data_IF_192808887667
#
_entry.id   IF_192808887667
#
_cell.length_a   1.000
_cell.length_b   1.000
_cell.length_c   1.000
_cell.angle_alpha   90.00
_cell.angle_beta   90.00
_cell.angle_gamma   90.00
#
_symmetry.space_group_name_H-M   'P 1'
#
loop_
_entity.id
_entity.type
_entity.pdbx_description
1 polymer ?
#
# COMPACT_ATOMS: atom_id res chain seq x y z
N UNK A 1 -39.52 0.57 46.23
CA UNK A 1 -39.20 0.17 44.68
C UNK A 1 -39.05 1.14 43.66
N UNK A 2 -37.37 0.85 43.28
CA UNK A 2 -36.83 1.59 42.35
C UNK A 2 -37.62 1.91 40.65
N UNK A 3 -38.35 3.15 40.69
CA UNK A 3 -39.01 2.91 39.48
C UNK A 3 -38.21 3.17 38.31
N UNK A 4 -36.67 4.03 38.58
CA UNK A 4 -36.29 4.84 37.42
C UNK A 4 -34.82 4.62 37.32
N UNK A 5 -34.45 3.72 38.06
CA UNK A 5 -32.77 3.28 38.04
C UNK A 5 -32.06 3.04 36.26
N UNK A 6 -30.94 3.14 36.39
CA UNK A 6 -30.20 2.81 34.81
C UNK A 6 -30.39 1.86 34.74
N UNK A 7 -30.51 0.61 35.83
CA UNK A 7 -30.29 -0.80 35.19
C UNK A 7 -31.74 -1.80 34.59
N UNK A 8 -32.72 -0.89 34.76
CA UNK A 8 -34.20 -0.72 33.88
C UNK A 8 -33.77 -0.42 32.55
N UNK A 9 -34.96 -1.74 31.61
CA UNK A 9 -35.23 -0.93 29.99
C UNK A 9 -36.48 -0.68 29.48
N UNK A 10 -36.36 0.41 28.66
CA UNK A 10 -37.93 0.59 28.07
C UNK A 10 -38.85 1.02 29.42
N UNK A 11 -40.27 0.40 29.18
CA UNK A 11 -41.77 0.56 29.33
C UNK A 11 -41.37 0.70 31.18
N UNK A 12 -40.45 -0.20 31.95
CA UNK A 12 -40.05 0.26 33.33
C UNK A 12 -39.36 1.02 34.06
N UNK A 13 -38.72 1.71 32.80
CA UNK A 13 -38.42 3.09 33.18
C UNK A 13 -39.64 4.29 33.72
N UNK A 14 -40.94 4.34 33.99
CA UNK A 14 -41.85 4.72 33.92
C UNK A 14 -42.15 5.78 33.07
N UNK A 15 -41.49 5.91 31.99
CA UNK A 15 -41.17 6.53 31.02
C UNK A 15 -40.23 8.12 30.96
N UNK A 16 -39.46 7.61 31.72
CA UNK A 16 -37.83 8.32 31.56
C UNK A 16 -36.84 7.87 30.41
N UNK A 17 -36.55 8.82 29.71
CA UNK A 17 -36.06 8.71 28.40
C UNK A 17 -34.43 7.85 28.58
N UNK A 18 -34.00 7.02 27.54
CA UNK A 18 -32.68 5.87 28.18
C UNK A 18 -31.35 6.61 28.46
N UNK A 19 -31.31 8.39 27.48
CA UNK A 19 -30.51 9.37 27.83
C UNK A 19 -30.64 10.05 28.89
N UNK A 20 -31.35 9.57 29.88
CA UNK A 20 -31.23 10.32 31.53
C UNK A 20 -30.78 9.30 32.56
N UNK A 21 -29.93 9.22 32.98
CA UNK A 21 -29.81 8.32 34.48
C UNK A 21 -29.86 9.24 35.63
N UNK A 22 -30.94 8.55 36.52
CA UNK A 22 -31.34 9.26 37.52
C UNK A 22 -30.65 8.95 39.04
N UNK A 23 -29.73 7.61 38.67
CA UNK A 23 -28.97 7.08 39.80
C UNK A 23 -27.57 7.72 39.56
N UNK A 24 -27.46 9.14 38.56
CA UNK A 24 -26.11 9.75 38.99
C UNK A 24 -26.42 11.28 38.94
N UNK A 25 -25.76 11.63 39.97
CA UNK A 25 -25.48 12.82 41.12
C UNK A 25 -25.60 13.94 39.50
N UNK A 26 -24.49 13.66 38.75
CA UNK A 26 -24.10 14.87 37.80
C UNK A 26 -25.34 14.70 36.57
N UNK A 27 -26.00 13.39 36.13
CA UNK A 27 -27.05 13.47 35.47
C UNK A 27 -28.67 14.15 35.89
N UNK A 28 -28.44 13.69 37.18
CA UNK A 28 -29.53 14.52 37.92
C UNK A 28 -29.48 16.11 38.22
N UNK A 29 -28.24 16.85 38.05
CA UNK A 29 -28.17 17.74 37.83
C UNK A 29 -28.23 18.49 37.24
N UNK A 30 -28.15 18.18 35.86
CA UNK A 30 -27.93 18.39 34.38
C UNK A 30 -29.57 18.70 34.00
N UNK A 31 -30.31 17.97 34.20
CA UNK A 31 -31.65 17.71 34.53
C UNK A 31 -33.07 18.23 35.60
N UNK A 32 -31.80 19.50 36.71
CA UNK A 32 -32.43 19.94 37.83
C UNK A 32 -33.37 20.96 37.77
N UNK A 33 -33.58 21.80 37.00
CA UNK A 33 -34.80 22.97 36.41
C UNK A 33 -36.02 22.62 35.96
N UNK A 34 -35.64 21.05 35.22
CA UNK A 34 -36.76 20.52 34.73
C UNK A 34 -37.66 19.47 35.74
N UNK A 35 -36.30 19.12 36.40
CA UNK A 35 -37.23 18.05 37.57
C UNK A 35 -38.13 19.31 38.42
N UNK A 36 -37.30 19.89 38.96
CA UNK A 36 -37.96 21.35 39.27
C UNK A 36 -38.97 22.21 38.79
N UNK A 37 -39.53 22.37 37.84
CA UNK A 37 -40.31 22.92 36.71
C UNK A 37 -41.35 21.60 36.98
N UNK A 38 -41.52 20.74 36.84
CA UNK A 38 -42.35 19.59 36.56
C UNK A 38 -42.55 19.24 37.64
N UNK A 39 -42.10 18.67 38.80
CA UNK A 39 -42.20 18.23 40.19
C UNK A 39 -42.89 19.68 41.00
N UNK A 40 -42.55 20.25 41.37
CA UNK A 40 -43.05 21.49 41.55
C UNK A 40 -44.30 22.69 41.32
N UNK A 41 -43.35 22.90 40.39
CA UNK A 41 -43.98 23.88 38.92
C UNK A 41 -45.58 23.36 39.28
N UNK A 42 -45.52 22.31 38.20
CA UNK A 42 -46.50 21.57 37.55
C UNK A 42 -47.38 20.55 38.46
N UNK A 43 -46.79 20.03 39.87
CA UNK A 43 -47.30 19.36 40.85
C UNK A 43 -47.44 17.42 40.31
N UNK A 44 -46.70 17.34 39.14
CA UNK A 44 -46.94 16.37 38.66
C UNK A 44 -45.29 15.42 38.55
N UNK A 45 -45.18 14.05 38.45
CA UNK A 45 -44.39 13.33 38.29
C UNK A 45 -45.35 12.10 37.32
N UNK A 46 -44.84 11.93 36.12
CA UNK A 46 -44.87 11.24 35.34
C UNK A 46 -44.68 9.93 35.75
N UNK A 47 -45.54 8.50 35.78
CA UNK A 47 -46.61 8.79 34.55
C UNK A 47 -47.87 8.83 35.74
N UNK A 48 -47.64 9.39 36.98
CA UNK A 48 -48.69 8.39 38.29
C UNK A 48 -48.95 8.79 39.29
N UNK A 49 -48.77 10.80 39.69
CA UNK A 49 -49.53 12.10 40.87
C UNK A 49 -48.51 12.37 41.66
N UNK A 50 -48.95 13.32 41.67
CA UNK A 50 -48.33 14.50 42.75
C UNK A 50 -47.16 13.59 43.68
N UNK A 51 -45.94 14.13 44.18
CA UNK A 51 -45.62 13.78 44.90
C UNK A 51 -46.20 14.22 46.37
N UNK A 52 -45.90 13.50 47.30
CA UNK A 52 -46.50 14.01 48.52
C UNK A 52 -45.76 14.93 49.46
N UNK A 53 -45.89 15.88 50.58
CA UNK A 53 -45.20 16.85 50.47
C UNK A 53 -43.63 16.34 51.14
N UNK A 54 -43.72 15.45 52.07
CA UNK A 54 -42.24 15.14 52.78
C UNK A 54 -41.39 14.43 51.68
N UNK A 55 -41.75 13.87 50.55
CA UNK A 55 -40.92 13.18 49.44
C UNK A 55 -40.59 14.56 48.34
N UNK A 56 -41.45 15.53 48.55
CA UNK A 56 -41.05 16.94 47.15
C UNK A 56 -39.91 17.67 48.25
N UNK A 57 -40.10 17.45 49.63
CA UNK A 57 -39.36 18.35 50.91
C UNK A 57 -37.85 17.74 50.65
N UNK A 58 -37.69 16.14 50.51
CA UNK A 58 -36.21 15.73 50.50
C UNK A 58 -35.85 15.87 49.30
N UNK A 59 -36.58 15.60 47.91
CA UNK A 59 -35.95 16.13 46.31
C UNK A 59 -35.57 17.73 46.70
N UNK A 60 -35.90 18.51 47.21
CA UNK A 60 -35.84 20.24 46.72
C UNK A 60 -34.25 19.95 47.83
N UNK A 61 -34.46 20.05 48.77
CA UNK A 61 -33.38 19.34 49.40
C UNK A 61 -31.91 19.03 48.93
N UNK A 62 -32.12 17.64 48.55
CA UNK A 62 -31.39 16.93 47.44
C UNK A 62 -30.36 17.80 46.41
N UNK A 63 -31.74 18.46 45.51
CA UNK A 63 -31.35 19.02 44.26
C UNK A 63 -30.52 20.27 45.13
N UNK A 64 -30.90 20.39 45.92
CA UNK A 64 -30.74 22.09 46.20
C UNK A 64 -28.42 21.65 47.63
N UNK A 65 -28.44 20.36 47.46
CA UNK A 65 -27.70 19.79 48.25
C UNK A 65 -26.54 19.71 46.97
N UNK A 66 -27.05 18.87 45.90
CA UNK A 66 -26.21 18.77 44.43
C UNK A 66 -25.66 20.52 44.11
N UNK A 67 -26.40 21.02 43.86
CA UNK A 67 -26.34 22.86 43.85
C UNK A 67 -25.15 23.44 44.53
N UNK A 68 -25.53 23.29 45.59
CA UNK A 68 -24.17 23.65 46.50
C UNK A 68 -22.72 23.32 46.20
N UNK A 69 -23.10 22.23 45.66
CA UNK A 69 -21.53 21.39 45.17
C UNK A 69 -21.16 22.03 44.07
N UNK A 70 -21.89 22.55 43.07
CA UNK A 70 -21.14 22.94 41.64
C UNK A 70 -20.33 24.38 42.19
N UNK A 71 -19.38 23.95 41.39
CA UNK A 71 -17.95 24.90 41.46
C UNK A 71 -19.36 25.38 40.33
N UNK A 72 -19.52 27.25 40.26
CA UNK A 72 -19.87 27.52 39.26
C UNK A 72 -18.82 28.38 38.21
N UNK A 73 -18.84 28.29 36.97
CA UNK A 73 -18.00 28.61 35.88
C UNK A 73 -17.99 30.53 35.84
N UNK A 74 -16.73 30.88 35.99
CA UNK A 74 -17.42 32.24 36.11
C UNK A 74 -16.21 32.46 34.76
N UNK A 75 -16.39 32.93 33.85
CA UNK A 75 -16.06 33.81 32.89
C UNK A 75 -16.61 35.38 32.25
N UNK A 76 -16.60 35.88 33.56
CA UNK A 76 -17.46 37.63 33.53
C UNK A 76 -16.00 38.20 33.15
N UNK A 77 -16.18 38.91 31.68
CA UNK A 77 -14.66 39.77 31.54
C UNK A 77 -13.42 38.85 31.04
N UNK A 78 -13.54 37.30 30.88
CA UNK A 78 -12.91 36.74 30.30
C UNK A 78 -12.95 36.07 28.93
N UNK A 79 -12.36 36.07 27.90
CA UNK A 79 -12.64 35.41 26.33
C UNK A 79 -11.48 34.12 26.31
N UNK A 80 -11.07 33.70 26.84
CA UNK A 80 -9.98 32.85 27.24
C UNK A 80 -9.92 32.37 28.49
N UNK A 81 -9.22 31.10 28.52
CA UNK A 81 -8.60 30.41 30.03
C UNK A 81 -9.46 30.35 30.84
N UNK A 82 -9.00 29.25 32.29
CA UNK A 82 -9.79 28.69 32.76
C UNK A 82 -11.24 29.20 33.47
N UNK A 83 -12.23 28.61 33.62
CA UNK A 83 -13.32 29.13 34.14
C UNK A 83 -13.31 28.38 35.61
N UNK A 84 -12.96 28.21 36.02
CA UNK A 84 -12.44 27.73 37.98
C UNK A 84 -12.85 26.75 37.96
N UNK A 85 -13.61 25.81 36.99
CA UNK A 85 -14.35 24.65 37.03
C UNK A 85 -13.88 23.44 36.56
N UNK A 86 -12.80 23.63 35.74
CA UNK A 86 -11.95 22.48 35.09
C UNK A 86 -12.46 22.43 33.71
N UNK A 87 -13.40 23.40 33.39
CA UNK A 87 -13.63 24.02 32.06
C UNK A 87 -12.74 24.79 31.33
N UNK A 88 -13.37 25.40 30.36
CA UNK A 88 -12.65 26.85 30.07
C UNK A 88 -13.36 27.93 29.29
N UNK A 89 -13.32 29.10 29.68
CA UNK A 89 -14.20 30.29 29.23
C UNK A 89 -13.74 30.54 27.44
N UNK A 90 -12.76 29.94 26.69
CA UNK A 90 -12.57 30.09 25.35
C UNK A 90 -11.59 30.02 24.96
N UNK A 91 -11.19 29.89 23.72
CA UNK A 91 -9.44 29.45 23.06
C UNK A 91 -9.34 30.98 22.08
N UNK A 92 -7.88 31.20 22.54
CA UNK A 92 -7.48 32.50 21.47
C UNK A 92 -7.30 32.00 19.84
N UNK A 93 -6.69 32.68 19.12
CA UNK A 93 -6.33 32.39 17.73
C UNK A 93 -5.19 31.79 18.12
N UNK A 94 -5.35 31.66 16.84
CA UNK A 94 -3.91 30.97 16.44
C UNK A 94 -2.80 32.36 16.18
N UNK A 95 -1.98 31.83 17.30
CA UNK A 95 -0.29 33.57 17.25
C UNK A 95 -0.85 34.12 18.74
N UNK A 96 -1.82 33.90 19.35
CA UNK A 96 -2.32 35.07 20.42
C UNK A 96 -2.23 34.13 21.94
N UNK A 97 -2.01 34.15 22.98
CA UNK A 97 -1.53 33.89 24.12
C UNK A 97 -2.76 34.13 25.39
N UNK A 98 -3.18 33.61 26.03
CA UNK A 98 -4.05 33.66 27.01
C UNK A 98 -3.43 34.57 28.07
N UNK A 99 -3.58 35.88 28.31
CA UNK A 99 -2.96 36.31 29.49
C UNK A 99 -3.75 36.13 31.11
N UNK A 100 -3.20 35.85 31.96
CA UNK A 100 -3.48 35.87 33.26
C UNK A 100 -5.18 36.71 33.14
N UNK A 101 -5.29 37.66 32.83
CA UNK A 101 -6.64 38.73 33.34
C UNK A 101 -7.96 37.94 31.94
N UNK A 102 -7.39 36.36 31.44
CA UNK A 102 -8.34 36.03 30.69
C UNK A 102 -8.31 36.70 29.48
N UNK A 103 -7.27 37.40 28.55
CA UNK A 103 -7.64 38.07 27.25
C UNK A 103 -6.68 37.58 26.55
N UNK A 104 -7.00 37.43 25.18
CA UNK A 104 -6.12 37.10 24.09
C UNK A 104 -5.64 38.22 23.65
N UNK A 105 -3.98 37.71 24.01
CA UNK A 105 -2.95 39.08 23.28
C UNK A 105 -2.29 38.31 22.49
N UNK A 106 -1.59 38.86 21.43
CA UNK A 106 -0.15 38.60 20.73
C UNK A 106 0.61 38.18 21.15
N UNK A 107 0.61 37.20 20.82
CA UNK A 107 2.23 36.79 21.38
C UNK A 107 3.19 36.87 20.37
N UNK A 108 4.32 37.92 20.70
CA UNK A 108 5.43 38.24 19.41
C UNK A 108 5.93 36.74 19.85
N UNK A 109 5.44 35.86 18.40
CA UNK A 109 5.70 34.78 17.49
C UNK A 109 6.99 35.20 17.02
N UNK A 110 8.20 34.59 17.18
CA UNK A 110 9.19 34.45 16.11
C UNK A 110 9.23 33.21 15.14
N UNK A 111 8.79 33.37 13.94
CA UNK A 111 8.72 32.08 13.01
C UNK A 111 10.11 31.60 13.17
N UNK A 112 10.30 29.93 13.47
CA UNK A 112 11.16 29.37 13.62
C UNK A 112 11.32 27.83 12.20
N UNK A 113 11.95 29.26 10.85
CA UNK A 113 11.90 28.09 9.89
C UNK A 113 13.20 28.45 9.23
N UNK A 114 14.37 28.23 10.63
CA UNK A 114 15.74 27.82 9.70
C UNK A 114 16.09 26.38 9.68
N UNK A 115 16.26 25.85 8.29
CA UNK A 115 16.58 24.71 7.81
C UNK A 115 15.68 23.86 6.99
N UNK A 116 13.87 24.66 7.22
CA UNK A 116 12.63 24.24 7.00
C UNK A 116 12.39 24.87 5.25
N UNK A 117 11.56 24.05 4.72
CA UNK A 117 11.07 24.43 3.42
C UNK A 117 9.99 24.56 3.29
N UNK A 118 9.05 23.69 4.35
CA UNK A 118 7.76 23.54 4.37
C UNK A 118 7.00 23.53 5.52
N UNK A 119 5.73 23.19 6.10
CA UNK A 119 5.25 22.87 7.23
C UNK A 119 5.46 23.84 8.59
N UNK A 120 4.35 23.92 9.70
CA UNK A 120 4.24 24.87 10.21
C UNK A 120 5.79 25.71 10.67
N UNK A 121 5.37 26.95 11.04
CA UNK A 121 6.67 27.95 11.33
C UNK A 121 6.49 28.17 13.10
N UNK A 122 5.54 27.73 13.76
CA UNK A 122 5.43 27.32 15.02
C UNK A 122 4.83 28.59 15.82
N UNK A 123 4.33 29.46 14.89
CA UNK A 123 3.62 30.74 15.23
C UNK A 123 2.11 30.63 14.33
N UNK A 124 1.84 29.92 13.75
CA UNK A 124 0.25 29.66 13.20
C UNK A 124 0.70 30.13 11.58
N UNK A 125 1.80 30.65 10.82
CA UNK A 125 1.69 29.98 9.60
C UNK A 125 2.78 29.40 9.64
N UNK A 126 3.25 29.13 8.03
CA UNK A 126 4.28 27.88 7.44
C UNK A 126 5.30 28.39 7.01
N UNK A 127 6.71 27.73 7.15
CA UNK A 127 7.27 28.13 6.42
C UNK A 127 8.00 28.21 5.02
N UNK A 128 6.80 27.32 4.50
CA UNK A 128 6.92 27.53 2.72
C UNK A 128 5.47 26.39 2.50
N UNK A 129 5.19 26.44 1.05
CA UNK A 129 4.49 25.61 0.18
C UNK A 129 5.23 24.48 -0.49
N UNK A 130 5.40 22.86 -1.03
CA UNK A 130 5.53 22.60 -1.83
C UNK A 130 5.78 22.94 -2.76
N UNK A 131 6.02 22.38 -4.12
CA UNK A 131 5.97 22.74 -5.22
C UNK A 131 4.94 21.03 -5.74
N UNK A 132 4.01 21.42 -6.85
CA UNK A 132 3.40 20.27 -6.80
C UNK A 132 3.87 19.03 -7.16
N UNK A 133 3.54 17.99 -6.43
CA UNK A 133 4.41 16.81 -6.46
C UNK A 133 5.06 15.92 -4.85
N UNK A 134 5.40 17.61 -4.41
CA UNK A 134 6.21 17.17 -3.37
C UNK A 134 5.49 17.12 -2.22
N UNK A 135 5.73 16.52 -1.18
CA UNK A 135 4.91 16.69 0.27
C UNK A 135 5.70 16.90 1.19
N UNK A 136 5.29 17.40 2.04
CA UNK A 136 6.15 18.15 3.20
C UNK A 136 6.64 16.81 4.40
N UNK A 137 8.00 16.02 4.66
CA UNK A 137 8.53 15.74 5.26
C UNK A 137 8.17 15.84 6.76
N UNK A 138 8.46 14.71 7.46
CA UNK A 138 8.73 14.65 9.14
C UNK A 138 9.78 15.58 9.58
N UNK A 139 11.12 16.18 8.75
CA UNK A 139 11.90 16.88 8.57
C UNK A 139 11.59 18.51 8.64
N UNK A 140 10.37 18.63 7.75
CA UNK A 140 10.12 19.93 7.33
C UNK A 140 10.65 20.38 6.16
N UNK A 141 11.03 19.64 5.36
CA UNK A 141 11.46 19.71 4.09
C UNK A 141 11.05 18.87 2.98
N UNK A 142 10.80 19.68 1.68
CA UNK A 142 10.12 19.21 0.55
C UNK A 142 10.45 17.75 0.05
N UNK A 143 9.92 16.98 0.15
CA UNK A 143 10.44 15.34 0.12
C UNK A 143 9.17 14.71 -0.89
N UNK A 144 9.80 13.67 -1.53
CA UNK A 144 8.89 12.91 -2.11
C UNK A 144 8.54 11.68 -1.17
N UNK A 145 7.49 11.87 -1.01
CA UNK A 145 6.91 10.36 -0.14
C UNK A 145 7.10 9.25 -0.80
N UNK A 146 6.96 8.93 -1.80
CA UNK A 146 6.54 7.83 -2.43
C UNK A 146 6.84 7.75 -3.78
N UNK A 147 8.01 8.12 -4.66
CA UNK A 147 8.54 8.05 -6.06
C UNK A 147 7.12 8.83 -6.87
N UNK A 148 8.06 10.09 -7.14
CA UNK A 148 7.82 11.12 -8.81
C UNK A 148 7.17 11.94 -8.56
N UNK A 149 7.94 13.24 -7.62
CA UNK A 149 7.45 14.17 -7.58
C UNK A 149 8.51 14.91 -9.28
N UNK A 150 7.66 15.74 -10.52
CA UNK A 150 7.79 16.07 -11.68
C UNK A 150 9.21 15.50 -12.45
N UNK A 151 9.81 14.38 -11.80
CA UNK A 151 10.28 13.26 -12.64
C UNK A 151 9.64 12.72 -13.94
N UNK A 152 9.82 13.47 -15.34
CA UNK A 152 9.20 12.27 -16.59
C UNK A 152 9.99 10.77 -16.66
N UNK A 153 9.96 9.83 -16.64
CA UNK A 153 10.31 8.62 -16.67
C UNK A 153 11.31 8.55 -18.13
N UNK A 154 12.32 8.66 -18.21
CA UNK A 154 13.11 8.49 -19.43
C UNK A 154 13.19 6.98 -19.66
N UNK A 155 12.52 6.30 -20.62
CA UNK A 155 12.73 5.17 -21.02
C UNK A 155 12.79 5.39 -22.92
N UNK A 156 12.91 6.46 -23.33
CA UNK A 156 13.34 6.33 -24.95
C UNK A 156 14.50 5.84 -25.15
N UNK A 157 14.32 4.54 -26.19
CA UNK A 157 15.33 3.68 -26.15
C UNK A 157 16.19 2.58 -25.17
N UNK A 158 15.30 2.08 -24.37
CA UNK A 158 15.95 1.68 -23.44
C UNK A 158 14.33 0.93 -22.95
N UNK A 159 15.15 -0.92 -23.24
CA UNK A 159 13.82 -1.99 -23.28
C UNK A 159 14.19 -2.48 -21.58
N UNK A 160 14.77 -2.49 -20.68
CA UNK A 160 15.01 -2.80 -19.58
C UNK A 160 15.62 -1.46 -17.90
N UNK A 161 16.13 -1.57 -17.43
CA UNK A 161 16.92 -0.79 -16.12
C UNK A 161 16.46 0.54 -15.84
N UNK A 162 17.14 1.56 -15.06
CA UNK A 162 16.16 2.49 -14.34
C UNK A 162 15.89 3.35 -15.22
N UNK A 163 14.67 4.40 -14.97
CA UNK A 163 13.80 4.83 -15.46
C UNK A 163 14.44 6.31 -15.12
N UNK A 164 15.00 6.81 -14.31
CA UNK A 164 15.72 8.45 -13.36
C UNK A 164 14.74 8.30 -12.77
N UNK A 165 13.53 8.13 -12.28
CA UNK A 165 12.31 9.02 -11.30
C UNK A 165 12.10 7.27 -10.22
N UNK A 166 13.18 6.57 -10.34
CA UNK A 166 13.64 5.07 -9.39
C UNK A 166 12.49 4.13 -9.22
N UNK A 167 11.98 4.30 -11.13
CA UNK A 167 11.42 2.93 -11.31
C UNK A 167 11.85 2.91 -12.13
N UNK A 168 11.24 1.54 -13.26
CA UNK A 168 12.30 1.01 -14.40
C UNK A 168 11.94 0.93 -15.55
N UNK A 169 12.66 0.45 -16.61
CA UNK A 169 12.24 0.93 -18.02
C UNK A 169 11.65 -0.64 -18.66
N UNK A 170 10.83 -1.72 -18.20
CA UNK A 170 10.46 -2.56 -18.00
C UNK A 170 11.34 -3.80 -17.58
N UNK A 171 11.21 -5.10 -17.71
CA UNK A 171 12.03 -6.32 -17.54
C UNK A 171 12.67 -7.49 -18.76
N UNK A 172 13.64 -7.52 -18.67
CA UNK A 172 13.87 -8.55 -19.21
C UNK A 172 13.61 -10.36 -19.45
N UNK A 173 13.05 -10.94 -20.37
CA UNK A 173 12.95 -12.12 -20.57
C UNK A 173 13.81 -13.29 -20.64
N UNK A 174 13.47 -14.37 -20.55
CA UNK A 174 13.98 -15.82 -20.75
C UNK A 174 15.57 -15.41 -20.53
N UNK A 175 15.75 -14.92 -19.32
CA UNK A 175 17.29 -15.26 -18.78
C UNK A 175 17.57 -14.22 -20.09
N UNK A 176 17.59 -13.00 -20.44
CA UNK A 176 18.15 -11.81 -20.88
C UNK A 176 18.72 -11.05 -19.43
N UNK A 177 19.71 -10.53 -19.42
CA UNK A 177 20.23 -9.52 -18.92
C UNK A 177 20.36 -8.34 -19.10
N UNK A 178 20.11 -7.21 -18.28
CA UNK A 178 19.88 -6.11 -18.60
C UNK A 178 21.37 -5.42 -19.01
N UNK A 179 21.87 -5.04 -20.22
CA UNK A 179 23.51 -4.58 -20.48
C UNK A 179 23.23 -2.96 -20.04
N UNK A 180 24.55 -2.36 -20.05
CA UNK A 180 25.12 -0.93 -19.68
C UNK A 180 24.35 -0.37 -20.39
N UNK A 181 24.31 -0.40 -21.93
CA UNK A 181 22.96 0.07 -22.85
C UNK A 181 21.90 0.34 -22.78
N UNK A 182 21.24 -0.28 -21.24
CA UNK A 182 20.01 -0.70 -20.86
C UNK A 182 19.28 -1.69 -22.42
N UNK A 183 19.47 -2.40 -22.67
CA UNK A 183 18.96 -3.10 -23.39
C UNK A 183 19.10 -4.52 -22.98
N UNK A 184 17.85 -5.07 -23.47
CA UNK A 184 17.78 -6.96 -23.06
C UNK A 184 19.21 -7.26 -23.88
N UNK A 185 20.67 -8.15 -23.53
CA UNK A 185 21.12 -8.88 -23.79
C UNK A 185 21.39 -10.19 -23.20
N UNK A 186 21.54 -11.52 -24.63
CA UNK A 186 21.81 -12.72 -23.63
C UNK A 186 22.54 -13.29 -23.24
N UNK A 187 22.92 -14.14 -22.05
CA UNK A 187 23.91 -14.35 -21.66
C UNK A 187 24.77 -15.34 -22.35
N UNK A 188 26.20 -15.47 -22.46
CA UNK A 188 26.69 -16.06 -23.74
C UNK A 188 27.03 -17.37 -23.05
N UNK A 189 26.48 -18.02 -24.81
CA UNK A 189 26.29 -19.85 -24.19
C UNK A 189 27.21 -20.31 -24.83
N UNK A 190 27.75 -21.75 -24.76
CA UNK A 190 28.64 -22.58 -25.84
C UNK A 190 27.70 -23.26 -26.16
N UNK A 191 27.47 -24.43 -27.32
CA UNK A 191 26.90 -25.40 -27.25
C UNK A 191 27.69 -26.24 -26.61
N UNK A 192 28.82 -26.75 -26.77
CA UNK A 192 29.38 -28.10 -26.11
C UNK A 192 29.53 -27.59 -24.28
N UNK A 193 29.60 -26.46 -23.95
CA UNK A 193 29.70 -26.26 -22.67
C UNK A 193 27.82 -26.26 -21.71
N UNK A 194 27.04 -26.34 -23.04
CA UNK A 194 25.82 -25.42 -21.79
C UNK A 194 24.64 -26.17 -22.79
N UNK A 195 24.62 -26.60 -24.35
CA UNK A 195 23.58 -27.00 -24.55
C UNK A 195 23.42 -28.94 -24.65
N UNK A 196 24.98 -29.21 -25.59
CA UNK A 196 25.32 -30.49 -25.73
C UNK A 196 25.13 -31.19 -24.56
N UNK A 197 25.00 -30.94 -23.12
CA UNK A 197 24.38 -31.86 -22.02
C UNK A 197 22.86 -32.02 -21.49
N UNK A 198 22.08 -30.42 -21.85
CA UNK A 198 21.10 -30.87 -21.81
C UNK A 198 20.71 -32.13 -22.65
N UNK A 199 20.65 -32.03 -24.21
CA UNK A 199 20.21 -32.74 -25.25
C UNK A 199 20.97 -34.30 -25.23
N UNK A 200 21.86 -34.43 -24.25
CA UNK A 200 22.44 -35.46 -23.74
C UNK A 200 22.14 -36.18 -23.15
N UNK A 201 21.67 -35.61 -21.50
CA UNK A 201 20.45 -35.94 -20.52
C UNK A 201 18.87 -36.58 -20.97
N UNK A 202 18.84 -35.90 -21.73
CA UNK A 202 17.45 -36.24 -22.40
C UNK A 202 16.93 -37.14 -23.44
N UNK A 203 17.99 -38.15 -23.85
CA UNK A 203 18.00 -39.07 -24.75
C UNK A 203 17.92 -38.58 -26.22
N UNK A 204 18.18 -37.49 -26.68
CA UNK A 204 18.30 -37.01 -28.02
C UNK A 204 19.20 -37.22 -28.53
N UNK A 205 20.31 -37.73 -27.98
CA UNK A 205 21.81 -38.09 -28.94
C UNK A 205 22.08 -39.81 -28.11
N UNK A 206 22.49 -39.85 -27.26
CA UNK A 206 22.94 -41.21 -26.89
C UNK A 206 22.06 -42.13 -26.55
N UNK A 207 22.01 -43.38 -27.43
CA UNK A 207 20.75 -44.37 -27.09
C UNK A 207 18.92 -43.28 -27.57
N UNK A 208 19.30 -42.44 -28.35
CA UNK A 208 18.22 -41.50 -28.97
C UNK A 208 17.95 -41.47 -30.43
N UNK A 209 16.69 -40.81 -30.29
CA UNK A 209 17.02 -41.04 -32.12
C UNK A 209 17.49 -39.48 -32.90
N UNK A 210 18.25 -39.33 -32.59
CA UNK A 210 19.36 -38.14 -32.85
C UNK A 210 21.00 -39.03 -32.58
N UNK A 211 21.13 -40.35 -32.55
CA UNK A 211 22.36 -40.60 -32.56
C UNK A 211 23.77 -41.39 -34.13
N UNK A 212 24.34 -41.54 -34.05
CA UNK A 212 25.25 -41.37 -34.96
C UNK A 212 24.80 -42.91 -35.12
N UNK A 213 24.33 -44.10 -34.99
CA UNK A 213 23.58 -44.87 -35.50
C UNK A 213 22.33 -45.04 -36.04
N UNK A 214 21.45 -43.73 -35.72
CA UNK A 214 20.36 -43.66 -35.33
C UNK A 214 19.79 -41.88 -36.22
N UNK A 215 20.40 -41.83 -36.76
CA UNK A 215 20.50 -40.18 -37.21
C UNK A 215 19.41 -39.82 -37.75
N UNK A 216 17.73 -39.60 -37.04
CA UNK A 216 16.85 -39.23 -37.49
C UNK A 216 16.77 -37.75 -38.33
N UNK A 217 16.08 -37.28 -39.30
CA UNK A 217 16.58 -36.69 -40.36
C UNK A 217 18.23 -36.06 -40.62
N UNK A 218 18.75 -36.93 -40.66
CA UNK A 218 20.33 -36.88 -40.95
C UNK A 218 21.21 -36.13 -39.85
N UNK A 219 20.39 -35.81 -38.30
CA UNK A 219 21.22 -35.45 -37.58
C UNK A 219 21.22 -35.76 -36.27
N UNK A 220 23.08 -35.67 -36.42
CA UNK A 220 23.99 -36.81 -35.14
C UNK A 220 23.94 -35.87 -33.81
N UNK A 221 23.54 -35.91 -33.00
CA UNK A 221 23.74 -35.40 -31.64
C UNK A 221 24.54 -36.29 -30.55
N UNK A 222 25.13 -37.11 -31.07
CA UNK A 222 26.11 -38.24 -30.34
C UNK A 222 27.57 -37.33 -29.83
N UNK A 223 28.08 -35.85 -30.25
CA UNK A 223 29.18 -35.47 -29.80
C UNK A 223 28.59 -34.01 -29.91
N UNK A 224 29.33 -33.46 -29.34
CA UNK A 224 29.36 -31.88 -29.03
C UNK A 224 29.36 -31.50 -30.71
N UNK A 225 30.88 -31.46 -31.06
CA UNK A 225 31.53 -31.10 -32.84
C UNK A 225 30.39 -31.58 -33.85
N UNK A 226 29.53 -32.96 -33.65
CA UNK A 226 28.88 -33.46 -34.59
C UNK A 226 27.39 -32.66 -34.73
N UNK A 227 26.88 -32.40 -33.57
CA UNK A 227 25.67 -31.55 -32.96
C UNK A 227 25.73 -30.33 -33.68
N UNK A 228 26.97 -29.60 -32.78
CA UNK A 228 26.95 -28.10 -33.85
C UNK A 228 26.79 -27.77 -35.06
N UNK A 229 27.89 -28.63 -36.03
CA UNK A 229 27.90 -28.88 -37.09
C UNK A 229 26.59 -29.23 -38.02
N UNK A 230 26.06 -29.91 -37.31
CA UNK A 230 24.35 -30.62 -37.72
C UNK A 230 23.17 -30.02 -37.64
N UNK A 231 23.21 -28.79 -36.55
CA UNK A 231 22.03 -27.81 -36.41
C UNK A 231 22.76 -25.78 -36.55
N UNK A 232 23.99 -26.19 -36.55
CA UNK A 232 23.70 -24.14 -36.83
C UNK A 232 24.24 -24.11 -38.34
N UNK A 233 23.17 -22.89 -38.81
CA UNK A 233 23.18 -23.06 -40.36
C UNK A 233 22.75 -23.59 -41.07
N UNK A 234 22.24 -24.87 -40.80
CA UNK A 234 21.28 -25.69 -41.78
C UNK A 234 20.00 -25.69 -41.71
N UNK A 235 19.53 -25.92 -42.69
CA UNK A 235 18.28 -25.96 -43.73
C UNK A 235 17.55 -26.53 -42.70
N UNK A 236 16.32 -25.76 -42.20
CA UNK A 236 15.23 -26.82 -41.62
C UNK A 236 14.43 -27.10 -42.86
N UNK A 237 13.53 -28.05 -42.20
CA UNK A 237 12.30 -28.36 -43.04
C UNK A 237 11.47 -27.40 -43.46
N UNK A 238 11.35 -26.13 -42.49
CA UNK A 238 10.62 -24.97 -42.81
C UNK A 238 11.10 -24.27 -43.47
N UNK A 239 10.20 -23.29 -44.73
CA UNK A 239 10.81 -22.70 -45.54
C UNK A 239 10.68 -21.60 -44.80
N UNK A 240 12.26 -20.81 -45.17
CA UNK A 240 12.53 -19.41 -44.66
C UNK A 240 13.11 -19.28 -42.72
N UNK A 241 13.28 -20.40 -42.76
CA UNK A 241 14.06 -21.24 -41.18
C UNK A 241 15.44 -22.07 -41.09
N UNK A 242 16.80 -21.89 -40.56
CA UNK A 242 17.36 -22.25 -40.42
C UNK A 242 17.03 -23.71 -38.67
N UNK A 243 17.50 -24.91 -38.85
CA UNK A 243 17.46 -25.23 -37.17
C UNK A 243 17.94 -24.46 -36.40
N UNK A 244 19.09 -23.59 -36.33
CA UNK A 244 19.69 -22.63 -36.04
C UNK A 244 20.27 -21.55 -36.51
N UNK A 245 19.65 -20.36 -36.27
CA UNK A 245 19.92 -19.11 -36.99
C UNK A 245 20.68 -18.34 -35.80
N UNK A 246 22.04 -18.16 -35.90
CA UNK A 246 22.90 -17.49 -35.04
C UNK A 246 22.28 -16.36 -35.34
N UNK A 247 22.50 -15.70 -33.90
CA UNK A 247 22.02 -14.49 -33.11
C UNK A 247 20.29 -14.28 -33.10
N UNK A 248 19.20 -14.96 -34.08
CA UNK A 248 17.92 -14.67 -34.08
C UNK A 248 17.64 -16.60 -33.49
N UNK A 249 17.10 -16.00 -32.29
CA UNK A 249 15.58 -16.71 -31.67
C UNK A 249 14.83 -16.94 -32.27
N UNK A 250 14.12 -16.16 -33.33
CA UNK A 250 12.88 -16.10 -33.47
C UNK A 250 12.89 -17.07 -35.29
N UNK A 251 13.55 -16.57 -35.84
CA UNK A 251 14.50 -17.47 -37.29
C UNK A 251 15.12 -18.80 -36.89
N UNK A 252 15.00 -19.36 -35.49
CA UNK A 252 15.81 -20.63 -35.21
C UNK A 252 14.68 -21.49 -34.82
N UNK A 253 14.69 -22.69 -35.95
CA UNK A 253 13.52 -23.82 -35.69
C UNK A 253 13.57 -24.94 -34.72
N UNK A 254 14.92 -24.78 -34.19
CA UNK A 254 15.28 -25.70 -33.13
C UNK A 254 14.09 -25.52 -32.17
N UNK A 255 13.87 -23.85 -31.64
CA UNK A 255 13.15 -23.58 -30.28
C UNK A 255 11.43 -23.48 -30.68
N UNK A 256 10.97 -23.90 -32.31
CA UNK A 256 9.87 -24.54 -32.22
C UNK A 256 10.14 -25.66 -31.99
N UNK A 257 10.86 -26.53 -32.40
CA UNK A 257 10.91 -28.25 -31.63
C UNK A 257 10.61 -28.37 -30.96
N UNK A 258 11.55 -27.69 -29.66
CA UNK A 258 11.58 -27.59 -28.30
C UNK A 258 10.19 -27.46 -27.15
N UNK A 259 9.76 -26.61 -27.65
CA UNK A 259 8.36 -25.94 -27.71
C UNK A 259 7.03 -26.55 -27.62
N UNK A 260 7.20 -27.16 -29.16
CA UNK A 260 5.65 -27.14 -29.66
C UNK A 260 5.25 -25.85 -30.09
N UNK A 261 5.64 -24.63 -30.19
CA UNK A 261 5.02 -23.77 -30.65
C UNK A 261 5.22 -23.09 -31.99
N UNK A 262 4.25 -23.16 -32.98
CA UNK A 262 4.99 -22.55 -34.40
C UNK A 262 5.84 -23.41 -35.09
N UNK A 263 5.30 -24.62 -34.98
CA UNK A 263 6.08 -25.45 -35.71
C UNK A 263 5.31 -25.61 -36.94
N UNK A 264 6.16 -25.82 -38.74
CA UNK A 264 5.59 -26.21 -39.49
C UNK A 264 5.15 -27.68 -40.07
N UNK A 265 6.04 -28.51 -39.27
CA UNK A 265 6.23 -30.07 -39.79
C UNK A 265 6.62 -30.82 -38.70
N UNK A 266 6.20 -32.13 -38.25
CA UNK A 266 6.39 -33.45 -37.36
C UNK A 266 6.13 -32.90 -36.12
N UNK A 267 6.53 -33.71 -34.72
CA UNK A 267 6.01 -32.99 -34.01
C UNK A 267 7.20 -32.53 -32.57
N UNK A 268 7.04 -31.92 -31.32
CA UNK A 268 7.55 -31.13 -30.68
C UNK A 268 8.66 -32.70 -30.32
N UNK A 269 9.56 -31.53 -30.20
CA UNK A 269 11.53 -32.65 -29.24
C UNK A 269 11.34 -32.15 -27.53
N UNK A 270 12.10 -33.04 -27.17
CA UNK A 270 11.96 -34.58 -27.22
C UNK A 270 10.68 -34.91 -27.26
N UNK A 271 10.50 -36.27 -28.65
CA UNK A 271 9.22 -36.68 -28.70
C UNK A 271 9.43 -38.05 -27.59
N UNK A 272 7.52 -38.08 -27.84
CA UNK A 272 7.31 -38.58 -26.56
C UNK A 272 7.94 -39.06 -25.40
N UNK A 273 8.46 -38.24 -24.99
CA UNK A 273 9.05 -38.33 -23.44
C UNK A 273 8.74 -36.64 -22.84
N UNK A 274 9.47 -36.30 -21.41
CA UNK A 274 9.54 -35.31 -21.12
C UNK A 274 10.16 -34.37 -21.90
N UNK A 275 9.03 -33.08 -21.17
CA UNK A 275 9.71 -31.77 -22.56
C UNK A 275 10.90 -31.61 -21.91
N UNK A 276 11.51 -30.69 -22.79
CA UNK A 276 12.79 -29.48 -21.78
C UNK A 276 12.09 -28.52 -20.60
N UNK A 277 12.37 -28.15 -19.51
CA UNK A 277 12.13 -27.58 -18.59
C UNK A 277 12.00 -26.08 -19.05
N UNK A 278 11.57 -24.89 -19.11
CA UNK A 278 11.50 -23.37 -19.54
C UNK A 278 12.96 -23.03 -19.42
N UNK A 279 13.52 -23.32 -18.00
CA UNK A 279 15.35 -23.02 -18.09
C UNK A 279 16.02 -23.59 -18.65
N UNK A 280 15.53 -24.94 -19.20
CA UNK A 280 16.65 -25.73 -20.02
C UNK A 280 16.33 -25.31 -21.56
N UNK A 281 14.88 -24.61 -22.40
CA UNK A 281 15.04 -24.05 -22.90
C UNK A 281 15.53 -22.74 -23.27
N UNK A 282 15.45 -21.88 -22.04
CA UNK A 282 15.93 -20.84 -22.31
C UNK A 282 17.78 -20.74 -22.06
N UNK A 283 18.20 -21.89 -21.53
CA UNK A 283 19.95 -22.13 -21.99
C UNK A 283 20.16 -21.90 -23.72
N UNK A 284 19.27 -22.59 -24.30
CA UNK A 284 19.08 -22.63 -25.74
C UNK A 284 19.08 -21.44 -26.43
N UNK A 285 18.08 -20.70 -26.10
CA UNK A 285 17.85 -19.89 -26.77
C UNK A 285 18.67 -18.61 -26.29
N UNK A 286 19.11 -18.80 -25.22
CA UNK A 286 20.56 -17.41 -24.75
C UNK A 286 21.71 -18.38 -25.57
N UNK A 287 22.04 -19.00 -26.05
CA UNK A 287 22.76 -20.03 -27.05
C UNK A 287 22.75 -19.78 -27.97
N UNK A 288 21.64 -19.55 -28.82
CA UNK A 288 20.76 -19.13 -29.76
C UNK A 288 21.35 -17.63 -30.04
N UNK A 289 20.91 -17.05 -29.13
CA UNK A 289 20.62 -15.42 -29.14
C UNK A 289 21.75 -14.74 -29.02
N UNK A 290 23.00 -15.36 -28.38
CA UNK A 290 24.23 -14.51 -28.16
C UNK A 290 25.48 -15.25 -29.53
N UNK A 291 24.87 -15.73 -30.17
CA UNK A 291 25.51 -15.71 -31.99
C UNK A 291 25.88 -17.37 -32.24
N UNK A 292 25.10 -18.10 -31.10
CA UNK A 292 25.57 -19.76 -31.50
C UNK A 292 26.62 -20.17 -31.46
N UNK A 293 27.50 -19.82 -30.30
CA UNK A 293 29.20 -20.45 -30.42
C UNK A 293 29.63 -21.88 -30.12
N UNK A 294 30.07 -22.48 -30.55
CA UNK A 294 30.02 -23.87 -30.29
C UNK A 294 30.35 -24.38 -29.03
#
# INVERSE_FOLDING_TARGET
MSCHSSTKGGGERGGAPTTVDLDNDGDVLRHADKIRSTVFGKGTMPPARPLDSCERAALETYLSTLEQGRCIPSCTGRVCGDDGCGGTCGTCKIGEECTAEGKCEAKVCTPDCDGKSCGSDGCGGSCGTCADGFACSAEQLCACETGNCGCTPDCDGKSCGPDGCDGTCGTCGNQQECDPDQKCAWQAKSYAADVAPIFAAKTCANGGCHARTNPQDGLDLSTASAGFAGMVDKHSHCAGKLLVNAGDVTGSYLVNKLTGQGMCSGARMPKNTTPLSPGQIDVVRAWIGSGAAP
#
